data_IF_527631516338
#
_entry.id   IF_527631516338
#
_cell.length_a   1.000
_cell.length_b   1.000
_cell.length_c   1.000
_cell.angle_alpha   90.00
_cell.angle_beta   90.00
_cell.angle_gamma   90.00
#
_symmetry.space_group_name_H-M   'P 1'
#
loop_
_entity.id
_entity.type
_entity.pdbx_description
1 polymer ?
#
# COMPACT_ATOMS: atom_id res chain seq x y z
N UNK A 1 -5.82 -11.16 2.30
CA UNK A 1 -5.76 -10.90 3.35
C UNK A 1 -4.99 -9.90 4.25
N UNK A 2 -6.16 -9.31 5.18
CA UNK A 2 -5.94 -8.00 5.69
C UNK A 2 -4.75 -8.62 6.84
N UNK A 3 -3.96 -7.31 7.07
CA UNK A 3 -2.69 -7.56 7.45
C UNK A 3 -2.67 -7.50 8.57
N UNK A 4 -3.74 -7.01 8.95
CA UNK A 4 -4.24 -7.11 10.41
C UNK A 4 -4.21 -8.50 10.69
N UNK A 5 -5.10 -9.41 9.79
CA UNK A 5 -5.30 -10.97 10.63
C UNK A 5 -4.25 -11.73 10.39
N UNK A 6 -3.32 -11.37 9.66
CA UNK A 6 -2.08 -11.83 9.75
C UNK A 6 -0.99 -11.25 11.10
N UNK A 7 -1.39 -10.39 11.08
CA UNK A 7 -0.61 -9.63 12.50
C UNK A 7 -0.87 -10.96 13.85
N UNK A 8 -2.68 -10.88 13.54
CA UNK A 8 -2.99 -11.54 15.10
C UNK A 8 -2.86 -12.76 15.23
N UNK A 9 -3.13 -13.15 13.72
CA UNK A 9 -2.40 -15.19 13.69
C UNK A 9 -1.16 -14.95 14.31
N UNK A 10 0.24 -14.17 13.91
CA UNK A 10 1.18 -14.61 14.36
C UNK A 10 1.57 -13.97 15.69
N UNK A 11 0.93 -13.26 16.36
CA UNK A 11 1.38 -12.80 17.72
C UNK A 11 0.91 -13.75 18.72
N UNK A 12 0.36 -15.09 18.52
CA UNK A 12 0.23 -15.91 19.62
C UNK A 12 0.76 -17.37 19.39
N UNK A 13 1.53 -17.03 17.75
CA UNK A 13 2.13 -18.37 17.86
C UNK A 13 3.84 -18.23 18.30
N UNK A 14 3.67 -19.62 19.05
CA UNK A 14 5.12 -19.72 19.51
C UNK A 14 5.76 -21.37 19.31
N UNK A 15 6.89 -21.35 18.98
CA UNK A 15 7.49 -22.83 18.49
C UNK A 15 8.24 -23.11 19.43
N UNK A 16 8.65 -24.28 19.74
CA UNK A 16 9.51 -24.88 20.17
C UNK A 16 10.84 -25.47 19.56
N UNK A 17 12.25 -25.15 20.16
CA UNK A 17 13.43 -25.65 19.63
C UNK A 17 13.20 -27.03 19.60
N UNK A 18 13.99 -27.42 17.91
CA UNK A 18 14.69 -26.93 17.18
C UNK A 18 14.32 -25.69 15.96
N UNK A 19 12.69 -25.56 16.25
CA UNK A 19 12.18 -24.44 15.02
C UNK A 19 11.97 -23.53 15.66
N UNK A 20 12.27 -22.30 14.86
CA UNK A 20 12.04 -21.22 15.36
C UNK A 20 11.25 -20.64 13.75
N UNK A 21 10.82 -19.06 14.18
CA UNK A 21 10.83 -18.07 12.96
C UNK A 21 11.49 -17.57 12.64
N UNK A 22 11.72 -17.35 11.51
CA UNK A 22 12.70 -16.06 10.50
C UNK A 22 11.70 -15.13 11.01
N UNK A 23 11.83 -14.30 11.47
CA UNK A 23 11.22 -12.83 10.60
C UNK A 23 12.37 -12.24 9.89
N UNK A 24 12.14 -11.98 9.07
CA UNK A 24 12.83 -10.82 8.11
C UNK A 24 12.49 -9.81 7.06
N UNK A 25 12.64 -8.57 7.18
CA UNK A 25 12.61 -7.42 6.86
C UNK A 25 13.52 -7.79 5.74
N UNK A 26 13.43 -7.12 4.44
CA UNK A 26 14.62 -6.76 3.57
C UNK A 26 13.94 -5.67 2.55
N UNK A 27 14.67 -4.86 2.47
CA UNK A 27 15.11 -3.90 1.55
C UNK A 27 15.29 -4.02 0.63
N UNK A 28 14.37 -3.72 -0.34
CA UNK A 28 14.91 -4.26 -2.28
C UNK A 28 14.60 -3.22 -2.97
N UNK A 29 14.12 -1.99 -2.52
CA UNK A 29 14.04 -0.34 -3.13
C UNK A 29 14.90 -0.04 -4.36
N UNK A 30 14.73 -0.58 -5.37
CA UNK A 30 16.06 -0.22 -6.74
C UNK A 30 15.78 1.42 -6.99
N UNK A 31 15.00 2.09 -6.19
CA UNK A 31 14.88 3.48 -5.93
C UNK A 31 16.03 4.24 -5.19
N UNK A 32 16.20 3.49 -4.19
CA UNK A 32 17.04 3.62 -2.99
C UNK A 32 18.70 3.76 -4.05
N UNK A 33 19.47 4.88 -3.74
CA UNK A 33 21.03 4.69 -3.90
C UNK A 33 21.68 3.32 -4.12
N UNK A 34 21.56 3.31 -2.63
CA UNK A 34 22.33 2.36 -1.88
C UNK A 34 21.68 1.05 -2.41
N UNK A 35 20.82 1.06 -3.23
CA UNK A 35 20.01 -0.70 -3.42
C UNK A 35 20.15 -0.98 -4.73
N UNK A 36 20.65 0.03 -5.83
CA UNK A 36 20.67 0.61 -7.10
C UNK A 36 21.80 -0.69 -7.96
N UNK A 37 22.55 -1.63 -7.20
CA UNK A 37 23.42 -2.22 -7.77
C UNK A 37 23.10 -3.88 -7.11
N UNK A 38 21.87 -3.97 -6.09
CA UNK A 38 21.56 -5.38 -5.83
C UNK A 38 21.82 -5.83 -4.46
N UNK A 39 22.51 -4.68 -3.50
CA UNK A 39 22.93 -4.80 -2.21
C UNK A 39 22.03 -5.59 -1.31
N UNK A 40 20.77 -5.55 -1.68
CA UNK A 40 20.21 -6.47 -0.96
C UNK A 40 20.15 -7.57 -0.74
N UNK A 41 20.64 -8.47 -1.63
CA UNK A 41 21.59 -10.06 -1.92
C UNK A 41 22.34 -9.86 -0.57
N UNK A 42 23.35 -8.95 -0.77
CA UNK A 42 24.59 -8.89 0.10
C UNK A 42 24.11 -8.84 1.23
N UNK A 43 23.12 -8.16 1.44
CA UNK A 43 22.45 -7.86 3.45
C UNK A 43 22.28 -9.32 3.77
N UNK A 44 21.20 -10.06 2.26
CA UNK A 44 20.55 -11.23 2.61
C UNK A 44 21.59 -12.60 2.85
N UNK A 45 22.28 -12.54 2.29
CA UNK A 45 23.97 -13.40 2.27
C UNK A 45 24.42 -13.33 3.76
N UNK A 46 24.48 -12.00 3.96
CA UNK A 46 25.57 -11.83 5.01
C UNK A 46 24.42 -12.19 6.98
N UNK A 47 23.16 -11.49 6.43
CA UNK A 47 22.43 -11.62 7.44
C UNK A 47 22.01 -13.57 7.81
N UNK A 48 21.87 -14.35 6.92
CA UNK A 48 21.71 -15.72 6.81
C UNK A 48 23.30 -16.13 7.37
N UNK A 49 24.57 -15.67 6.93
CA UNK A 49 25.76 -16.00 7.41
C UNK A 49 25.89 -15.94 8.73
N UNK A 50 25.41 -14.85 9.41
CA UNK A 50 26.11 -14.25 11.00
C UNK A 50 24.44 -15.43 11.46
N UNK A 51 23.52 -15.82 10.93
CA UNK A 51 22.43 -16.35 12.27
C UNK A 51 23.23 -18.23 12.44
N UNK A 52 23.65 -18.33 10.73
CA UNK A 52 24.56 -20.01 10.28
C UNK A 52 25.72 -20.07 11.58
N UNK A 53 26.98 -18.72 11.30
CA UNK A 53 27.79 -18.54 12.19
C UNK A 53 27.70 -18.96 14.11
N UNK A 54 26.21 -18.20 14.47
CA UNK A 54 25.54 -18.20 15.62
C UNK A 54 24.79 -19.57 15.75
N UNK A 55 24.71 -20.19 15.36
CA UNK A 55 23.96 -21.14 15.67
C UNK A 55 24.72 -22.75 15.43
N UNK A 56 25.62 -22.34 14.14
CA UNK A 56 27.07 -23.67 14.20
C UNK A 56 27.45 -23.33 16.19
N UNK A 57 27.78 -23.24 16.40
CA UNK A 57 28.63 -22.78 17.80
C UNK A 57 27.70 -23.52 18.92
N UNK A 58 25.92 -23.02 18.54
CA UNK A 58 25.15 -23.07 19.62
C UNK A 58 23.92 -24.57 19.34
N UNK A 59 23.26 -24.93 18.67
CA UNK A 59 22.71 -25.78 17.79
C UNK A 59 22.69 -26.52 16.31
N UNK A 60 23.20 -27.22 16.21
CA UNK A 60 23.46 -27.50 14.61
C UNK A 60 22.15 -28.52 14.12
N UNK A 61 21.09 -28.30 15.49
CA UNK A 61 19.03 -28.69 14.89
C UNK A 61 18.81 -27.67 13.97
N UNK A 62 19.07 -26.77 14.47
CA UNK A 62 18.70 -24.85 14.47
C UNK A 62 18.87 -24.68 13.18
N UNK A 63 20.32 -24.81 12.92
CA UNK A 63 21.44 -25.03 11.70
C UNK A 63 20.60 -25.20 10.17
N UNK A 64 20.58 -26.65 10.55
CA UNK A 64 19.37 -27.10 9.80
C UNK A 64 18.24 -27.39 9.14
N UNK A 65 17.55 -26.95 9.66
CA UNK A 65 15.79 -25.39 10.09
C UNK A 65 16.09 -24.75 8.93
N UNK A 66 17.20 -23.64 9.44
CA UNK A 66 17.57 -22.16 8.50
C UNK A 66 17.82 -22.52 7.70
N UNK A 67 19.12 -23.59 7.24
CA UNK A 67 19.28 -23.96 5.87
C UNK A 67 18.34 -24.56 5.03
N UNK A 68 17.16 -24.73 5.55
CA UNK A 68 15.91 -25.30 4.55
C UNK A 68 14.96 -24.28 3.99
N UNK A 69 14.90 -23.52 5.18
CA UNK A 69 13.80 -21.97 5.10
C UNK A 69 15.38 -21.16 4.09
N UNK A 70 16.38 -21.10 4.01
CA UNK A 70 17.04 -20.62 3.27
C UNK A 70 16.96 -20.60 1.84
N UNK A 71 16.46 -22.22 1.55
CA UNK A 71 16.70 -22.75 0.20
C UNK A 71 15.14 -22.42 -0.30
N UNK A 72 14.30 -22.66 0.63
CA UNK A 72 13.06 -21.92 0.23
C UNK A 72 12.59 -20.98 -0.28
N UNK A 73 13.41 -19.80 0.65
CA UNK A 73 13.29 -18.13 0.54
C UNK A 73 14.05 -18.19 -1.13
N UNK A 74 15.44 -18.65 -1.33
CA UNK A 74 15.69 -18.24 -2.72
C UNK A 74 15.35 -18.22 -3.92
N UNK A 75 14.50 -19.93 -3.27
CA UNK A 75 13.76 -20.68 -4.81
C UNK A 75 12.33 -18.99 -5.07
N UNK A 76 12.25 -18.97 -4.35
CA UNK A 76 10.89 -17.66 -3.69
C UNK A 76 11.42 -16.50 -4.71
N UNK A 77 12.73 -15.78 -4.08
CA UNK A 77 12.98 -14.45 -4.86
C UNK A 77 13.56 -14.58 -6.31
N UNK A 78 13.92 -15.88 -6.16
CA UNK A 78 14.18 -16.27 -7.64
C UNK A 78 12.69 -16.45 -8.68
N UNK A 79 11.67 -16.41 -8.27
CA UNK A 79 10.50 -16.81 -8.94
C UNK A 79 9.84 -15.26 -9.08
N UNK A 80 9.80 -14.37 -8.29
CA UNK A 80 10.17 -12.85 -8.32
C UNK A 80 10.60 -12.43 -9.56
N UNK A 81 11.92 -12.70 -9.59
CA UNK A 81 12.37 -12.14 -10.99
C UNK A 81 12.58 -10.47 -10.63
N UNK A 82 11.92 -9.48 -12.01
CA UNK A 82 11.90 -8.35 -11.90
C UNK A 82 10.54 -7.94 -11.56
N UNK A 83 9.89 -8.48 -11.22
CA UNK A 83 8.89 -8.03 -9.82
C UNK A 83 8.81 -7.54 -8.83
N UNK A 84 10.05 -7.30 -8.27
CA UNK A 84 10.52 -7.09 -7.13
C UNK A 84 10.22 -6.10 -6.56
N UNK A 85 8.99 -5.93 -5.44
CA UNK A 85 8.53 -5.29 -4.29
C UNK A 85 9.83 -4.21 -4.46
N UNK A 86 8.85 -2.94 -2.99
CA UNK A 86 10.20 -1.92 -2.55
C UNK A 86 10.56 -2.80 -1.26
N UNK A 87 9.44 -3.79 -0.97
CA UNK A 87 10.18 -4.41 0.31
C UNK A 87 9.86 -5.71 0.21
N UNK A 88 10.08 -6.74 1.06
CA UNK A 88 9.68 -8.09 1.35
C UNK A 88 9.87 -7.94 2.85
N UNK A 89 8.62 -8.75 3.52
CA UNK A 89 8.61 -9.75 4.60
C UNK A 89 8.62 -10.33 5.08
N UNK A 90 8.96 -11.48 5.71
CA UNK A 90 8.65 -13.23 5.67
C UNK A 90 8.71 -13.63 7.31
N UNK A 91 7.64 -14.43 7.41
CA UNK A 91 7.82 -14.86 8.58
C UNK A 91 7.08 -16.06 7.77
N UNK A 92 8.70 -17.04 8.54
CA UNK A 92 8.85 -18.60 8.03
C UNK A 92 9.46 -19.44 9.26
N UNK A 93 8.84 -20.70 8.99
CA UNK A 93 9.21 -22.27 10.02
C UNK A 93 9.65 -23.15 8.68
N UNK A 94 10.66 -23.90 9.54
CA UNK A 94 10.84 -25.23 8.97
C UNK A 94 9.02 -26.34 9.24
N UNK A 95 8.62 -25.69 10.46
CA UNK A 95 7.12 -26.60 10.37
C UNK A 95 6.15 -26.38 9.31
N UNK A 96 6.44 -24.99 9.16
CA UNK A 96 5.38 -24.76 7.74
C UNK A 96 4.74 -23.39 8.00
N UNK A 97 5.20 -22.48 7.98
CA UNK A 97 4.77 -21.19 8.49
C UNK A 97 5.48 -20.98 7.11
N UNK A 98 4.87 -19.95 6.27
CA UNK A 98 5.24 -19.16 5.13
C UNK A 98 4.32 -18.59 5.11
N UNK A 99 4.90 -16.79 5.35
CA UNK A 99 3.93 -15.81 5.33
C UNK A 99 4.65 -14.50 4.33
N UNK A 100 4.79 -14.81 3.55
CA UNK A 100 6.13 -14.42 2.84
C UNK A 100 4.71 -12.82 2.25
N UNK A 101 5.14 -11.05 2.54
CA UNK A 101 4.94 -10.07 2.31
C UNK A 101 5.17 -9.19 1.90
N UNK A 102 4.64 -8.64 0.16
CA UNK A 102 5.18 -7.78 -0.50
C UNK A 102 4.76 -6.37 -0.31
N UNK A 103 5.63 -5.31 0.26
CA UNK A 103 5.39 -3.81 0.56
C UNK A 103 5.41 -2.94 -0.36
N UNK A 104 5.56 -1.55 -0.51
CA UNK A 104 5.54 -0.74 -1.48
C UNK A 104 5.65 0.49 -0.70
N UNK A 105 6.34 0.44 0.07
CA UNK A 105 7.06 1.46 1.12
C UNK A 105 8.43 0.85 1.90
N UNK A 106 9.37 1.71 2.07
CA UNK A 106 10.79 1.41 2.86
C UNK A 106 10.50 0.59 3.78
N UNK A 107 11.24 0.13 3.98
CA UNK A 107 11.82 -0.76 5.31
C UNK A 107 13.14 -0.97 6.07
N UNK A 108 13.45 -1.20 7.04
CA UNK A 108 15.16 -0.90 7.85
C UNK A 108 15.08 -2.64 7.17
N UNK A 109 16.05 -3.39 6.49
CA UNK A 109 16.65 -4.32 6.69
C UNK A 109 16.86 -5.42 8.15
N UNK A 110 16.62 -5.95 8.64
CA UNK A 110 16.30 -6.86 9.60
C UNK A 110 16.22 -8.53 9.73
N UNK A 111 17.16 -8.94 10.59
CA UNK A 111 16.94 -10.63 10.46
C UNK A 111 16.57 -10.58 12.25
N UNK A 112 15.81 -11.58 12.39
CA UNK A 112 15.43 -12.46 14.13
C UNK A 112 14.76 -13.64 13.39
N UNK A 113 15.56 -14.15 14.64
CA UNK A 113 15.61 -15.75 14.66
C UNK A 113 15.29 -16.35 15.96
N UNK A 114 13.85 -16.41 16.55
CA UNK A 114 13.37 -16.40 17.37
C UNK A 114 12.02 -17.17 17.73
N UNK A 115 11.87 -17.87 18.90
CA UNK A 115 10.71 -18.69 18.97
C UNK A 115 9.21 -18.12 18.25
N UNK A 116 9.06 -16.89 18.30
CA UNK A 116 7.78 -15.75 18.28
C UNK A 116 8.03 -15.16 16.81
N UNK A 117 7.44 -14.74 15.85
CA UNK A 117 7.50 -13.99 15.09
C UNK A 117 7.48 -12.69 15.55
N UNK A 118 8.53 -11.62 15.42
CA UNK A 118 8.99 -10.22 15.73
C UNK A 118 8.02 -9.78 14.64
N UNK A 119 7.31 -8.66 15.25
CA UNK A 119 6.15 -8.00 14.57
C UNK A 119 6.17 -6.70 14.94
N UNK A 120 7.16 -5.81 15.15
CA UNK A 120 6.99 -4.62 15.61
C UNK A 120 7.10 -3.37 14.96
N UNK A 121 8.16 -3.76 13.80
CA UNK A 121 8.54 -3.54 12.41
C UNK A 121 7.08 -3.13 11.18
N UNK A 122 6.43 -4.35 11.32
CA UNK A 122 5.44 -4.24 10.78
C UNK A 122 3.72 -3.76 10.97
N UNK A 123 3.88 -3.69 12.30
CA UNK A 123 2.94 -3.31 13.01
C UNK A 123 3.14 -1.15 12.57
N UNK A 124 4.32 -0.65 13.50
CA UNK A 124 5.07 0.39 13.42
C UNK A 124 4.35 0.52 11.32
N UNK A 125 5.36 -0.26 10.63
CA UNK A 125 4.14 0.10 9.45
C UNK A 125 2.91 0.64 8.93
N UNK A 126 2.41 -0.37 9.71
CA UNK A 126 0.71 -0.46 9.54
C UNK A 126 -0.07 0.82 10.28
N UNK A 127 0.80 1.29 11.00
CA UNK A 127 0.45 2.51 11.85
C UNK A 127 0.85 3.69 10.66
N UNK A 128 2.10 3.55 10.12
CA UNK A 128 2.89 4.75 10.03
C UNK A 128 1.54 4.45 7.95
N UNK A 129 1.50 3.68 7.21
CA UNK A 129 0.77 3.57 6.29
C UNK A 129 -0.47 2.91 6.49
N UNK A 130 -1.60 3.84 7.14
CA UNK A 130 -3.10 3.19 6.84
C UNK A 130 -4.09 2.63 5.62
N UNK A 131 -4.47 2.23 6.09
CA UNK A 131 -5.92 2.00 4.95
C UNK A 131 -6.17 3.35 4.41
N UNK A 132 -5.61 3.81 3.21
CA UNK A 132 -5.33 4.91 2.68
C UNK A 132 -6.64 5.18 1.45
N UNK A 133 -7.39 6.12 1.84
CA UNK A 133 -8.08 6.43 -0.01
C UNK A 133 -7.52 7.88 -0.25
N UNK A 134 -6.61 7.98 -1.48
CA UNK A 134 -6.35 9.06 -2.14
C UNK A 134 -7.68 9.77 -3.39
N UNK A 135 -8.11 10.54 -3.13
CA UNK A 135 -9.40 10.94 -4.03
C UNK A 135 -8.75 12.28 -4.64
N UNK A 136 -8.87 11.85 -5.89
CA UNK A 136 -7.78 12.92 -6.91
C UNK A 136 -9.14 13.53 -8.15
N UNK A 137 -9.58 15.18 -8.06
CA UNK A 137 -10.43 15.76 -8.18
C UNK A 137 -10.04 16.66 -9.42
N UNK A 138 -10.95 16.39 -10.27
CA UNK A 138 -10.85 17.36 -11.76
C UNK A 138 -12.25 18.05 -12.26
N UNK A 139 -12.91 19.36 -11.80
CA UNK A 139 -14.49 19.56 -12.49
C UNK A 139 -15.00 18.43 -12.20
N UNK A 140 -15.95 17.50 -13.18
CA UNK A 140 -16.31 16.45 -13.76
C UNK A 140 -15.99 15.03 -13.33
N UNK A 141 -14.88 15.21 -13.23
CA UNK A 141 -13.93 13.43 -12.77
C UNK A 141 -13.40 13.40 -11.23
N UNK A 142 -13.62 12.10 -10.86
CA UNK A 142 -13.20 12.15 -9.73
C UNK A 142 -12.21 10.43 -9.98
N UNK A 143 -10.99 10.15 -9.52
CA UNK A 143 -10.24 8.92 -9.15
C UNK A 143 -10.23 8.82 -7.52
N UNK A 144 -10.64 7.85 -7.38
CA UNK A 144 -10.33 6.93 -6.11
C UNK A 144 -8.89 6.04 -5.92
N UNK A 145 -7.87 5.87 -5.24
CA UNK A 145 -6.58 5.04 -5.15
C UNK A 145 -7.12 4.75 -4.11
N UNK A 146 -7.55 3.31 -3.89
CA UNK A 146 -7.56 2.90 -2.39
C UNK A 146 -5.75 2.02 -2.41
N UNK A 147 -5.46 2.39 -1.07
CA UNK A 147 -3.86 1.71 -0.90
C UNK A 147 -4.19 1.22 0.65
N UNK A 148 -3.18 0.28 0.84
CA UNK A 148 -3.03 -0.50 1.84
C UNK A 148 -1.25 -0.38 2.45
N UNK A 149 -0.56 -0.04 3.13
CA UNK A 149 1.00 -0.33 3.25
C UNK A 149 1.72 0.71 1.62
N UNK A 150 0.89 1.18 1.18
CA UNK A 150 1.77 1.96 0.09
C UNK A 150 1.37 1.12 -1.10
N UNK A 151 0.54 0.15 -1.12
CA UNK A 151 -0.16 -0.86 -2.29
C UNK A 151 -1.47 -0.43 -2.44
N UNK A 152 -1.64 -0.15 -3.77
CA UNK A 152 -2.63 0.11 -4.64
C UNK A 152 -3.55 -1.36 -4.67
N UNK A 153 -4.74 -1.21 -3.37
CA UNK A 153 -5.48 -2.31 -3.52
C UNK A 153 -6.80 -1.96 -4.59
N UNK A 154 -7.14 -1.30 -5.01
CA UNK A 154 -8.02 -0.27 -6.12
C UNK A 154 -8.20 0.83 -6.95
N UNK A 155 -8.23 1.28 -7.77
CA UNK A 155 -8.79 2.13 -8.66
C UNK A 155 -10.10 2.04 -8.87
N UNK A 156 -10.33 3.35 -8.61
CA UNK A 156 -12.05 3.93 -9.26
C UNK A 156 -11.82 5.31 -10.07
N UNK A 157 -12.72 4.72 -10.97
CA UNK A 157 -12.66 6.21 -11.82
C UNK A 157 -14.37 7.07 -11.82
N UNK A 158 -14.76 8.23 -11.15
CA UNK A 158 -15.91 8.17 -11.45
C UNK A 158 -16.32 9.83 -12.50
N UNK A 159 -17.44 9.83 -13.44
CA UNK A 159 -17.71 11.04 -14.26
C UNK A 159 -19.10 11.19 -13.63
N UNK A 160 -18.97 12.83 -13.65
CA UNK A 160 -20.73 13.41 -13.72
C UNK A 160 -21.70 13.25 -14.76
N UNK A 161 -22.41 12.17 -14.58
CA UNK A 161 -23.61 12.63 -15.80
C UNK A 161 -24.74 13.77 -15.57
N UNK A 162 -24.53 14.62 -16.31
CA UNK A 162 -25.70 15.41 -16.33
C UNK A 162 -26.75 15.48 -16.96
N UNK A 163 -26.82 13.78 -17.60
CA UNK A 163 -28.46 14.33 -17.61
C UNK A 163 -28.80 12.83 -16.53
N UNK A 164 -28.57 12.31 -16.01
CA UNK A 164 -29.43 11.70 -15.01
C UNK A 164 -28.53 12.74 -13.19
N UNK A 165 -27.57 13.98 -13.47
CA UNK A 165 -27.13 14.09 -12.84
C UNK A 165 -26.72 13.97 -11.50
N UNK A 166 -26.16 12.57 -11.89
CA UNK A 166 -25.47 11.61 -10.80
C UNK A 166 -23.43 11.25 -11.49
N UNK A 167 -22.85 11.13 -10.54
CA UNK A 167 -22.02 10.39 -10.80
C UNK A 167 -21.78 9.00 -10.61
N UNK A 168 -21.31 8.60 -12.00
CA UNK A 168 -21.26 6.94 -12.46
C UNK A 168 -20.03 6.52 -12.62
N UNK A 169 -19.18 5.48 -12.23
CA UNK A 169 -17.89 4.61 -11.94
C UNK A 169 -17.93 4.11 -13.74
N UNK A 170 -16.46 4.94 -14.29
CA UNK A 170 -16.25 5.24 -15.42
C UNK A 170 -15.07 3.63 -15.57
N UNK A 171 -15.28 2.64 -15.97
CA UNK A 171 -14.50 1.48 -15.99
C UNK A 171 -13.68 1.65 -17.64
N UNK A 172 -13.92 2.32 -18.02
CA UNK A 172 -13.45 2.67 -19.34
C UNK A 172 -12.78 4.13 -20.09
N UNK A 173 -11.70 3.91 -20.77
CA UNK A 173 -10.69 5.05 -20.92
C UNK A 173 -12.10 6.26 -21.72
N UNK A 174 -12.51 7.21 -20.97
CA UNK A 174 -13.23 7.68 -21.24
C UNK A 174 -13.18 8.08 -23.12
N UNK A 175 -13.98 7.77 -23.79
CA UNK A 175 -14.01 8.38 -25.45
C UNK A 175 -14.29 9.80 -24.96
N UNK A 176 -12.98 10.73 -25.40
CA UNK A 176 -13.16 12.47 -25.06
C UNK A 176 -14.49 12.74 -25.69
N UNK A 177 -15.47 13.48 -24.73
CA UNK A 177 -16.71 14.18 -25.14
C UNK A 177 -15.87 15.28 -25.94
N UNK A 178 -16.91 15.36 -27.49
CA UNK A 178 -16.74 16.29 -28.30
C UNK A 178 -16.11 17.72 -27.48
N UNK A 179 -15.56 18.97 -27.93
CA UNK A 179 -15.36 20.10 -27.18
C UNK A 179 -16.32 20.93 -26.92
N UNK A 180 -17.75 20.89 -27.82
CA UNK A 180 -18.48 21.48 -27.54
C UNK A 180 -19.29 21.28 -26.39
N UNK A 181 -19.41 19.73 -26.11
CA UNK A 181 -20.03 19.28 -25.00
C UNK A 181 -19.25 19.22 -23.82
N UNK A 182 -17.81 19.27 -24.02
CA UNK A 182 -16.99 19.87 -22.68
C UNK A 182 -17.40 20.91 -22.03
N UNK A 183 -17.27 22.24 -23.38
CA UNK A 183 -17.67 23.30 -22.40
C UNK A 183 -18.98 23.35 -21.65
N UNK A 184 -19.81 23.38 -22.20
CA UNK A 184 -21.21 22.63 -21.49
C UNK A 184 -21.51 22.15 -20.13
N UNK A 185 -20.55 21.29 -20.47
CA UNK A 185 -20.52 20.68 -18.98
C UNK A 185 -19.34 21.39 -17.93
N UNK A 186 -18.52 22.06 -18.56
CA UNK A 186 -17.54 22.79 -17.45
C UNK A 186 -18.54 24.16 -17.25
N UNK A 187 -19.27 24.62 -17.48
CA UNK A 187 -20.23 25.77 -17.40
C UNK A 187 -21.53 24.82 -16.19
N UNK A 188 -22.01 24.15 -16.60
CA UNK A 188 -22.77 23.59 -16.11
C UNK A 188 -22.84 23.07 -14.57
N UNK A 189 -20.88 22.21 -14.30
CA UNK A 189 -19.97 21.80 -13.68
C UNK A 189 -19.72 23.36 -12.20
N UNK A 190 -20.12 23.83 -12.82
CA UNK A 190 -19.38 25.48 -12.04
C UNK A 190 -20.46 25.95 -11.63
N UNK A 191 -21.82 26.14 -12.36
CA UNK A 191 -23.08 26.95 -11.48
C UNK A 191 -23.42 25.95 -10.19
N UNK A 192 -23.00 24.58 -10.50
CA UNK A 192 -23.94 23.39 -9.55
C UNK A 192 -22.83 22.92 -8.73
N UNK A 193 -21.37 23.26 -8.91
CA UNK A 193 -20.85 22.74 -8.47
C UNK A 193 -20.73 22.34 -6.47
N UNK A 194 -21.41 22.98 -5.48
CA UNK A 194 -21.89 22.66 -4.53
C UNK A 194 -22.68 21.28 -4.52
N UNK A 195 -23.60 21.68 -5.16
CA UNK A 195 -25.01 20.24 -5.33
C UNK A 195 -23.87 19.02 -5.24
N UNK A 196 -23.19 18.83 -6.62
CA UNK A 196 -22.62 17.73 -7.16
C UNK A 196 -21.64 17.43 -6.18
N UNK A 197 -20.74 18.19 -5.48
CA UNK A 197 -19.74 17.53 -5.12
C UNK A 197 -20.17 17.24 -3.26
N UNK A 198 -21.36 17.49 -2.60
CA UNK A 198 -22.23 17.60 -1.49
C UNK A 198 -22.99 15.93 -2.05
N UNK A 199 -23.09 15.32 -3.17
CA UNK A 199 -23.69 14.51 -3.89
C UNK A 199 -22.67 12.98 -3.56
N UNK A 200 -21.68 13.85 -4.05
CA UNK A 200 -19.86 13.09 -4.21
C UNK A 200 -19.68 12.76 -2.67
N UNK A 201 -19.92 13.76 -1.56
CA UNK A 201 -19.48 13.48 -0.32
C UNK A 201 -20.04 12.58 0.94
N UNK A 202 -21.60 12.25 0.31
CA UNK A 202 -22.19 11.25 0.48
C UNK A 202 -21.92 10.04 0.00
N UNK A 203 -21.17 9.79 -1.01
CA UNK A 203 -21.20 8.35 -1.73
C UNK A 203 -19.96 7.96 -1.03
N UNK A 204 -18.99 8.99 -1.04
CA UNK A 204 -17.48 8.24 -0.33
C UNK A 204 -17.26 8.54 1.46
N UNK A 205 -18.59 8.67 2.02
CA UNK A 205 -19.05 8.36 3.29
C UNK A 205 -19.02 6.83 3.13
N UNK A 206 -20.07 6.61 2.39
CA UNK A 206 -20.44 4.94 2.37
C UNK A 206 -19.73 4.20 1.90
N UNK A 207 -18.55 4.46 1.01
CA UNK A 207 -17.24 3.89 0.96
C UNK A 207 -16.33 4.13 1.86
N UNK A 208 -16.03 5.03 2.40
CA UNK A 208 -14.85 5.06 3.94
C UNK A 208 -15.50 4.06 4.70
N UNK A 209 -16.81 3.82 4.91
CA UNK A 209 -17.51 2.91 5.95
C UNK A 209 -17.27 1.57 5.25
N UNK A 210 -17.69 1.29 4.31
CA UNK A 210 -17.54 0.29 3.72
C UNK A 210 -15.95 -0.63 3.43
N UNK A 211 -15.62 0.03 3.07
CA UNK A 211 -13.91 -0.51 2.85
C UNK A 211 -13.22 0.17 4.03
N UNK A 212 -13.70 0.62 5.04
CA UNK A 212 -12.47 0.95 6.37
C UNK A 212 -11.72 1.52 5.82
N UNK A 213 -11.68 3.08 4.95
CA UNK A 213 -10.52 3.75 4.75
C UNK A 213 -9.95 4.38 6.20
N UNK A 214 -9.03 4.28 6.72
CA UNK A 214 -8.91 5.03 8.12
C UNK A 214 -8.44 6.73 8.20
N UNK A 215 -7.82 6.82 6.22
CA UNK A 215 -6.96 8.15 6.15
C UNK A 215 -8.27 8.16 4.61
N UNK A 216 -8.09 9.41 4.57
CA UNK A 216 -8.67 9.92 3.49
C UNK A 216 -7.78 11.55 3.10
N UNK A 217 -7.09 11.22 1.60
CA UNK A 217 -6.22 12.47 1.28
C UNK A 217 -7.12 12.77 -0.10
N UNK A 218 -7.60 14.19 -0.08
CA UNK A 218 -8.24 15.15 -1.51
C UNK A 218 -6.57 15.65 -2.18
N UNK A 219 -6.43 15.48 -3.59
CA UNK A 219 -6.00 16.24 -4.05
C UNK A 219 -6.57 16.77 -5.44
N UNK A 220 -6.43 18.11 -5.65
CA UNK A 220 -7.63 18.55 -6.60
C UNK A 220 -7.00 20.47 -6.65
N UNK A 221 -8.04 20.92 -7.34
CA UNK A 221 -8.32 22.31 -6.89
C UNK A 221 -8.84 22.68 -5.18
N UNK A 222 -8.30 23.84 -4.46
CA UNK A 222 -8.91 24.09 -3.79
C UNK A 222 -10.48 24.40 -3.05
N UNK A 223 -11.07 25.04 -3.75
CA UNK A 223 -12.60 25.02 -3.59
C UNK A 223 -13.39 23.22 -4.00
N UNK A 224 -13.02 22.53 -4.48
CA UNK A 224 -13.18 21.55 -5.02
C UNK A 224 -13.20 20.92 -3.02
N UNK A 225 -12.35 20.58 -3.12
CA UNK A 225 -11.85 20.20 -1.46
C UNK A 225 -12.13 20.75 -0.58
N UNK A 226 -12.13 22.27 -0.37
CA UNK A 226 -13.21 22.53 0.77
C UNK A 226 -14.74 22.37 0.76
N UNK A 227 -15.32 22.26 -0.57
CA UNK A 227 -16.45 21.84 -0.68
C UNK A 227 -16.37 20.30 -0.02
N UNK A 228 -15.98 19.66 -0.50
CA UNK A 228 -15.65 17.85 0.26
C UNK A 228 -15.64 17.91 1.39
N UNK A 229 -14.60 18.79 2.05
CA UNK A 229 -14.48 18.52 3.55
C UNK A 229 -15.54 19.33 4.23
N UNK A 230 -16.69 19.97 3.85
CA UNK A 230 -17.62 20.47 4.56
C UNK A 230 -18.63 19.46 4.30
N UNK A 231 -18.74 18.72 3.80
CA UNK A 231 -19.68 17.97 3.64
C UNK A 231 -19.41 16.66 3.99
N UNK A 232 -18.29 16.04 4.09
CA UNK A 232 -17.86 14.65 4.65
C UNK A 232 -18.34 14.57 5.80
N UNK A 233 -18.66 13.19 6.55
CA UNK A 233 -18.17 12.66 7.84
C UNK A 233 -17.80 12.69 8.33
N UNK A 234 -16.90 12.30 7.55
CA UNK A 234 -15.31 11.30 7.75
C UNK A 234 -14.26 12.35 7.80
N UNK A 235 -13.46 12.59 8.42
CA UNK A 235 -12.58 13.83 8.45
C UNK A 235 -11.47 13.71 7.09
N UNK A 236 -11.26 14.36 6.31
CA UNK A 236 -10.35 14.40 5.50
C UNK A 236 -8.96 14.53 6.34
N UNK A 237 -7.63 13.89 6.28
CA UNK A 237 -6.41 13.86 6.69
C UNK A 237 -5.61 14.93 5.87
N UNK A 238 -5.64 15.07 4.55
CA UNK A 238 -5.15 16.42 4.11
C UNK A 238 -5.27 16.63 2.90
N UNK A 239 -5.51 18.12 2.44
CA UNK A 239 -5.63 18.50 1.35
C UNK A 239 -4.68 19.36 0.51
N UNK A 240 -4.08 18.61 -0.80
CA UNK A 240 -2.91 18.69 -1.84
C UNK A 240 -3.24 19.65 -2.86
N UNK A 241 -2.96 20.68 -3.23
CA UNK A 241 -3.33 21.54 -4.57
C UNK A 241 -2.53 21.13 -5.82
N UNK A 242 -2.60 19.92 -6.14
CA UNK A 242 -2.47 19.37 -7.46
C UNK A 242 -3.43 18.98 -8.14
N UNK A 243 -3.07 19.06 -9.82
CA UNK A 243 -3.83 18.32 -10.22
C UNK A 243 -2.97 16.89 -10.69
N UNK A 244 -4.05 15.87 -10.08
CA UNK A 244 -2.95 14.24 -10.61
C UNK A 244 -3.61 13.91 -10.94
N UNK A 245 -5.19 13.73 -11.37
CA UNK A 245 -6.00 12.95 -12.15
C UNK A 245 -4.93 12.08 -13.08
N UNK A 246 -4.70 12.54 -14.24
CA UNK A 246 -4.40 11.68 -15.25
C UNK A 246 -3.07 11.28 -15.17
N UNK A 247 -2.07 11.61 -13.72
CA UNK A 247 -0.75 11.00 -13.94
C UNK A 247 -0.88 9.48 -13.07
N UNK A 248 0.13 8.84 -13.67
CA UNK A 248 0.46 7.23 -13.21
C UNK A 248 -0.07 7.30 -11.53
N UNK A 249 -0.67 6.15 -11.33
CA UNK A 249 -1.42 5.35 -10.16
C UNK A 249 -0.04 5.71 -8.90
N UNK A 250 0.73 5.21 -9.56
CA UNK A 250 2.15 4.67 -8.65
C UNK A 250 3.13 5.50 -8.69
N UNK A 251 2.83 6.87 -9.49
CA UNK A 251 4.13 7.95 -9.13
C UNK A 251 2.93 9.15 -8.14
N UNK A 252 1.64 8.91 -8.46
CA UNK A 252 1.09 9.61 -7.73
C UNK A 252 1.05 9.40 -6.25
N UNK A 253 1.16 7.99 -5.77
CA UNK A 253 1.34 7.39 -4.75
C UNK A 253 2.42 7.86 -3.94
N UNK A 254 3.41 7.65 -5.10
CA UNK A 254 4.63 8.14 -4.37
C UNK A 254 4.66 9.31 -3.78
N UNK A 255 4.14 10.07 -4.59
CA UNK A 255 4.21 11.82 -4.43
C UNK A 255 3.21 12.08 -2.57
N UNK A 256 1.97 11.91 -2.90
CA UNK A 256 1.64 11.77 -1.93
C UNK A 256 1.80 11.27 -0.31
N UNK A 257 2.07 10.04 -0.61
CA UNK A 257 2.57 9.45 0.57
C UNK A 257 3.75 10.14 1.45
N UNK A 258 4.74 10.94 0.45
CA UNK A 258 5.03 11.90 1.42
C UNK A 258 4.46 13.44 1.82
N UNK A 259 3.87 13.95 1.19
CA UNK A 259 2.87 15.20 1.54
C UNK A 259 1.92 14.66 2.79
N UNK A 260 1.76 13.81 2.27
CA UNK A 260 0.47 12.95 3.88
C UNK A 260 1.20 12.81 5.17
#
# INVERSE_FOLDING_TARGET
>A
MAIDSLINKLQYVQLEPPDKILSLYLNTDMRDPEQQGGEWKIALKSGFSRLKEYLAASDPEEEKCLDGIRAKMNQYLNAIGKDMPRSLVFFVSDSGIWEPIKLQVPIDTRFYWEETAVLDQLKGLRQAYPSTAFILTQQHEVKIIETVLGKIEAVERYEYDMINESWKNSHSAVDKAPPFEENRMREHVTENQSRLYKRLAASLDQKAAAKRWERMVIAGDKETADILDQHMNKPIHSKIQKNLLNENEHKVIEHLIKEA
#
